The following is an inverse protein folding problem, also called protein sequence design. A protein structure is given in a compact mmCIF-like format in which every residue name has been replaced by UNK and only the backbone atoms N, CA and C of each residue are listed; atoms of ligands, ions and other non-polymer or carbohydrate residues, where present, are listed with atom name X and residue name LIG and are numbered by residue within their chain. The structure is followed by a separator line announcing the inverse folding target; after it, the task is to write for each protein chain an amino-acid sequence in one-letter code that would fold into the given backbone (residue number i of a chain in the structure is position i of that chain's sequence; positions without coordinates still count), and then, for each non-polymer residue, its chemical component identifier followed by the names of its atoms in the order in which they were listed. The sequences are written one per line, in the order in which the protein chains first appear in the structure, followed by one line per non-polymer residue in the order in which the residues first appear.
data_IF_163478290988
#
_entry.id   IF_163478290988
#
_cell.length_a   1.000
_cell.length_b   1.000
_cell.length_c   1.000
_cell.angle_alpha   90.00
_cell.angle_beta   90.00
_cell.angle_gamma   90.00
#
_symmetry.space_group_name_H-M   'P 1'
#
loop_
_entity.id
_entity.type
_entity.pdbx_description
1 polymer ?
#
# COMPACT_ATOMS: atom_id res chain seq x y z
N UNK A 1 17.59 -3.84 -48.16
CA UNK A 1 16.77 -4.18 -46.85
C UNK A 1 17.10 -3.11 -45.67
N UNK A 2 17.14 -1.61 -45.43
CA UNK A 2 17.28 -0.87 -44.47
C UNK A 2 16.58 -0.02 -44.47
N UNK A 3 15.58 0.24 -45.18
CA UNK A 3 14.67 1.08 -44.98
C UNK A 3 13.24 1.31 -45.13
N UNK A 4 13.35 -0.35 -44.58
CA UNK A 4 11.64 -0.64 -44.22
C UNK A 4 10.98 -0.19 -42.74
N UNK A 5 12.55 -0.35 -41.66
CA UNK A 5 12.60 -0.20 -40.35
C UNK A 5 12.36 1.42 -39.80
N UNK A 6 12.58 2.55 -40.48
CA UNK A 6 12.60 3.51 -40.14
C UNK A 6 10.80 4.06 -40.39
N UNK A 7 10.28 3.30 -41.27
CA UNK A 7 8.73 3.72 -41.14
C UNK A 7 8.08 3.04 -40.36
N UNK A 8 8.28 1.97 -39.59
CA UNK A 8 7.37 1.48 -38.46
C UNK A 8 7.52 2.26 -37.63
N UNK A 9 8.68 3.02 -36.89
CA UNK A 9 8.97 3.52 -35.73
C UNK A 9 7.93 5.27 -36.27
N UNK A 10 8.25 5.50 -37.36
CA UNK A 10 7.24 6.93 -37.41
C UNK A 10 5.77 6.45 -36.73
N UNK A 11 5.16 5.45 -37.44
CA UNK A 11 3.80 5.28 -37.39
C UNK A 11 3.40 5.23 -35.61
N UNK A 12 4.22 4.74 -35.09
CA UNK A 12 4.13 4.06 -33.07
C UNK A 12 3.87 4.96 -32.66
N UNK A 13 4.38 6.62 -33.07
CA UNK A 13 4.92 7.95 -32.80
C UNK A 13 3.67 8.78 -32.84
N UNK A 14 2.91 8.49 -34.34
CA UNK A 14 1.95 9.26 -34.00
C UNK A 14 0.45 8.84 -33.53
N UNK A 15 0.40 7.66 -32.71
CA UNK A 15 -0.92 7.47 -31.84
C UNK A 15 -1.61 7.96 -30.72
N UNK A 16 -0.59 8.80 -30.14
CA UNK A 16 -0.26 9.49 -28.88
C UNK A 16 -0.52 10.85 -28.54
N UNK A 17 -0.95 11.38 -29.79
CA UNK A 17 -2.00 13.30 -29.47
C UNK A 17 -3.55 12.55 -30.49
N UNK A 18 -3.80 12.29 -29.28
CA UNK A 18 -5.29 12.04 -29.16
C UNK A 18 -5.78 11.66 -28.38
N UNK A 19 -6.11 13.03 -27.21
CA UNK A 19 -7.45 13.50 -25.92
C UNK A 19 -7.27 14.48 -25.94
N UNK A 20 -8.62 15.47 -26.56
CA UNK A 20 -9.35 15.79 -25.28
C UNK A 20 -10.06 16.71 -26.74
N UNK A 21 -11.54 16.41 -25.87
CA UNK A 21 -12.86 17.54 -26.47
C UNK A 21 -13.93 16.75 -25.85
N UNK A 22 -13.82 16.59 -24.45
CA UNK A 22 -15.46 16.68 -23.53
C UNK A 22 -15.99 18.05 -23.88
N UNK A 23 -16.82 18.52 -24.24
CA UNK A 23 -17.30 20.21 -24.10
C UNK A 23 -18.13 20.12 -22.39
N UNK A 24 -17.48 20.84 -21.65
CA UNK A 24 -18.20 21.26 -20.03
C UNK A 24 -19.39 21.97 -20.40
N UNK A 25 -20.44 21.84 -19.73
CA UNK A 25 -21.57 22.83 -20.29
C UNK A 25 -21.61 23.82 -18.80
N UNK A 26 -21.38 24.64 -18.88
CA UNK A 26 -21.49 25.63 -17.56
C UNK A 26 -23.51 25.51 -17.42
N UNK A 27 -23.91 26.34 -16.06
CA UNK A 27 -24.52 27.48 -15.64
C UNK A 27 -23.77 28.22 -14.42
N UNK A 28 -24.00 29.88 -15.11
CA UNK A 28 -24.31 31.11 -14.45
C UNK A 28 -24.38 31.10 -12.74
N UNK A 29 -23.72 32.26 -12.22
CA UNK A 29 -23.89 33.34 -11.38
C UNK A 29 -23.83 32.68 -9.97
N UNK A 30 -23.21 33.69 -9.07
CA UNK A 30 -22.92 34.84 -9.16
C UNK A 30 -21.83 35.35 -7.92
N UNK A 31 -21.28 36.60 -8.38
CA UNK A 31 -19.93 36.87 -7.40
C UNK A 31 -19.93 37.35 -5.94
N UNK A 32 -18.40 37.53 -5.19
CA UNK A 32 -18.19 37.97 -4.38
C UNK A 32 -16.44 38.21 -4.24
N UNK A 33 -15.75 39.20 -4.35
CA UNK A 33 -14.50 39.11 -4.23
C UNK A 33 -13.97 39.54 -2.88
N UNK A 34 -12.64 39.47 -3.22
CA UNK A 34 -11.80 39.81 -1.81
C UNK A 34 -11.11 39.05 -0.65
N UNK A 35 -9.47 38.36 -0.77
CA UNK A 35 -8.48 39.36 -1.62
C UNK A 35 -7.48 38.38 -0.79
N UNK A 36 -6.43 38.69 -1.49
CA UNK A 36 -4.95 38.31 -0.93
C UNK A 36 -4.47 37.08 0.51
N UNK A 37 -3.30 36.34 -0.32
CA UNK A 37 -2.14 36.77 0.04
C UNK A 37 -0.83 35.60 -0.30
N UNK A 38 0.10 36.00 -1.31
CA UNK A 38 0.57 35.22 -2.06
C UNK A 38 1.93 34.52 -1.09
N UNK A 39 1.39 33.37 -0.94
CA UNK A 39 2.45 33.26 0.16
C UNK A 39 4.06 32.32 -0.75
N UNK A 40 4.95 32.67 -0.63
CA UNK A 40 6.33 32.59 -1.64
C UNK A 40 6.47 31.53 -1.45
N UNK A 41 6.69 30.18 -2.27
CA UNK A 41 7.17 29.03 -2.83
C UNK A 41 8.16 28.89 -1.92
N UNK A 42 9.01 28.69 -1.32
CA UNK A 42 10.25 28.45 -0.33
C UNK A 42 10.44 26.82 -0.37
N UNK A 43 11.16 26.66 -1.24
CA UNK A 43 12.69 25.71 -1.50
C UNK A 43 11.90 24.21 -0.86
N UNK A 44 11.69 22.98 -1.65
CA UNK A 44 12.11 21.81 -2.02
C UNK A 44 13.65 21.80 -1.48
N UNK A 45 13.29 21.56 0.34
CA UNK A 45 14.22 20.60 0.41
C UNK A 45 14.00 19.02 1.20
N UNK A 46 14.16 18.59 -0.47
CA UNK A 46 14.21 17.10 -0.30
C UNK A 46 15.28 16.51 0.71
N UNK A 47 14.77 16.29 1.89
CA UNK A 47 15.96 15.64 2.23
C UNK A 47 15.87 14.45 2.06
N UNK A 48 17.03 14.43 0.95
CA UNK A 48 17.22 12.97 0.22
C UNK A 48 17.76 11.89 1.07
N UNK A 49 17.11 11.17 1.34
CA UNK A 49 17.47 9.91 2.57
C UNK A 49 18.86 9.38 2.09
N UNK A 50 19.51 9.69 3.40
CA UNK A 50 20.82 8.90 3.08
C UNK A 50 20.77 7.93 2.17
N UNK A 51 21.39 7.76 1.02
CA UNK A 51 21.40 6.33 0.28
C UNK A 51 22.49 5.74 1.24
N UNK A 52 22.08 4.48 1.23
CA UNK A 52 22.85 3.40 2.16
C UNK A 52 24.10 3.09 1.59
N UNK A 53 25.20 3.57 2.19
CA UNK A 53 25.95 3.17 1.60
C UNK A 53 26.69 1.45 1.65
N UNK A 54 26.86 0.67 0.21
CA UNK A 54 26.94 -0.49 -0.08
C UNK A 54 27.85 -1.69 0.51
N UNK A 55 28.53 -0.80 0.96
CA UNK A 55 29.72 -0.96 2.18
C UNK A 55 29.51 -0.90 3.70
N UNK A 56 28.60 -0.74 4.16
CA UNK A 56 28.59 -0.47 5.48
C UNK A 56 27.57 -1.34 6.07
N UNK A 57 27.72 -2.54 6.89
CA UNK A 57 27.12 -3.71 7.49
C UNK A 57 25.94 -2.73 8.01
N UNK A 58 25.14 -2.83 7.67
CA UNK A 58 22.91 -1.93 8.31
C UNK A 58 23.41 -2.41 9.84
N UNK A 59 22.83 -2.07 10.50
CA UNK A 59 21.92 -2.19 11.37
C UNK A 59 20.92 -3.22 11.73
N UNK A 60 20.41 -4.21 12.76
CA UNK A 60 18.90 -4.82 12.52
C UNK A 60 18.11 -3.66 12.37
N UNK A 61 18.04 -2.59 12.92
CA UNK A 61 17.25 -0.91 12.72
C UNK A 61 16.96 -0.91 11.68
N UNK A 62 18.31 -0.05 11.17
CA UNK A 62 17.95 0.75 9.46
C UNK A 62 17.70 -0.95 8.38
N UNK A 63 18.05 -2.43 8.59
CA UNK A 63 17.74 -3.11 7.91
C UNK A 63 15.91 -3.30 8.07
N UNK A 64 15.48 -3.57 9.18
CA UNK A 64 14.27 -3.37 9.35
C UNK A 64 13.43 -1.73 9.16
N UNK A 65 13.56 -1.00 8.71
CA UNK A 65 13.08 0.25 8.23
C UNK A 65 13.13 0.45 6.83
N UNK A 66 14.59 -0.01 6.30
CA UNK A 66 14.33 -0.27 5.02
C UNK A 66 13.36 -1.57 4.83
N UNK A 67 13.13 -2.10 4.93
CA UNK A 67 12.25 -3.41 4.67
C UNK A 67 10.85 -3.22 4.40
N UNK A 68 10.26 -2.59 5.57
CA UNK A 68 9.23 -1.91 6.00
C UNK A 68 8.70 -0.76 5.23
N UNK A 69 9.60 0.62 5.06
CA UNK A 69 9.68 0.92 3.57
C UNK A 69 9.19 0.61 2.24
N UNK A 70 9.90 -0.32 1.84
CA UNK A 70 9.97 -0.91 0.32
C UNK A 70 8.42 -2.10 0.34
N UNK A 71 8.60 -2.92 1.29
CA UNK A 71 7.45 -3.83 0.80
C UNK A 71 6.62 -3.74 1.84
N UNK A 72 6.20 -2.83 2.77
CA UNK A 72 5.21 -3.05 3.71
C UNK A 72 3.84 -2.43 3.55
N UNK A 73 3.96 -1.80 2.55
CA UNK A 73 2.53 -0.80 2.08
C UNK A 73 1.97 -2.45 1.31
N UNK A 74 2.60 -2.93 0.00
CA UNK A 74 2.15 -4.26 -0.47
C UNK A 74 1.78 -5.56 0.33
N UNK A 75 2.51 -5.79 1.58
CA UNK A 75 2.43 -6.57 2.59
C UNK A 75 1.21 -6.76 3.28
N UNK A 76 1.10 -5.25 3.18
CA UNK A 76 -0.98 -5.05 4.03
C UNK A 76 -1.68 -5.28 3.47
N UNK A 77 -1.44 -4.55 1.92
CA UNK A 77 -2.80 -4.89 0.86
C UNK A 77 -2.76 -6.54 0.39
N UNK A 78 -1.66 -7.34 0.05
CA UNK A 78 -2.05 -8.47 0.44
C UNK A 78 -2.30 -9.47 1.83
N UNK A 79 -2.02 -9.23 2.88
CA UNK A 79 -2.55 -9.91 3.64
C UNK A 79 -3.67 -9.58 4.22
N UNK A 80 -3.98 -8.60 3.72
CA UNK A 80 -5.76 -8.67 4.19
C UNK A 80 -6.24 -8.93 2.91
N UNK A 81 -6.07 -8.76 1.88
CA UNK A 81 -7.06 -9.83 0.63
C UNK A 81 -6.29 -11.55 0.90
N UNK A 82 -5.54 -11.79 1.94
CA UNK A 82 -5.28 -13.34 2.10
C UNK A 82 -5.89 -13.26 3.65
N UNK A 83 -6.46 -12.33 4.15
CA UNK A 83 -7.16 -13.04 5.07
C UNK A 83 -8.42 -13.12 5.17
N UNK A 84 -9.26 -11.20 4.03
CA UNK A 84 -10.73 -11.95 3.49
C UNK A 84 -10.87 -13.16 2.73
N UNK A 85 -9.53 -14.08 2.06
CA UNK A 85 -9.97 -15.35 1.23
C UNK A 85 -9.91 -16.31 2.41
N UNK A 86 -9.82 -16.22 3.68
CA UNK A 86 -10.04 -17.41 5.33
C UNK A 86 -10.90 -16.98 5.53
N UNK A 87 -12.00 -16.10 5.55
CA UNK A 87 -13.37 -15.58 5.87
C UNK A 87 -14.62 -16.31 5.58
N UNK A 88 -15.68 -16.43 6.75
CA UNK A 88 -16.67 -17.10 5.66
C UNK A 88 -17.55 -15.85 4.94
N UNK A 89 -17.59 -14.60 5.38
CA UNK A 89 -18.18 -13.65 4.56
C UNK A 89 -17.16 -12.75 4.62
N UNK A 90 -16.29 -12.71 3.51
CA UNK A 90 -14.89 -12.07 2.70
C UNK A 90 -15.70 -10.21 2.96
N UNK A 91 -16.42 -10.51 2.65
CA UNK A 91 -17.30 -8.50 2.38
C UNK A 91 -17.31 -8.01 3.89
N UNK A 92 -17.76 -8.89 4.68
CA UNK A 92 -18.23 -8.65 5.81
C UNK A 92 -17.11 -8.31 6.53
N UNK A 93 -15.61 -8.45 6.37
CA UNK A 93 -14.16 -8.06 7.10
C UNK A 93 -13.96 -6.87 7.35
N UNK A 94 -13.72 -6.43 8.60
CA UNK A 94 -13.28 -5.00 9.30
C UNK A 94 -11.89 -5.07 9.56
N UNK A 95 -11.22 -4.59 8.95
CA UNK A 95 -9.62 -4.53 9.19
C UNK A 95 -9.63 -3.38 10.84
N UNK A 96 -8.56 -3.40 11.87
CA UNK A 96 -8.11 -2.89 12.34
C UNK A 96 -6.57 -2.68 12.81
N UNK A 97 -5.42 -1.77 12.80
CA UNK A 97 -4.21 -1.88 13.47
C UNK A 97 -2.89 -2.35 12.39
N UNK A 98 -4.29 -2.41 11.22
CA UNK A 98 -2.80 -2.81 10.73
C UNK A 98 -1.49 -2.75 9.94
N UNK A 99 -0.38 -3.11 10.41
CA UNK A 99 0.78 -2.66 9.91
C UNK A 99 2.04 -3.47 9.61
N UNK A 100 2.73 -3.51 8.41
CA UNK A 100 3.82 -4.10 8.27
C UNK A 100 5.10 -3.95 9.64
N UNK A 101 5.78 -5.70 9.61
CA UNK A 101 6.63 -5.36 10.33
C UNK A 101 8.00 -6.30 9.68
N UNK A 102 8.78 -6.07 9.92
CA UNK A 102 9.90 -6.93 9.86
C UNK A 102 10.50 -7.47 10.70
N UNK A 103 10.91 -8.94 10.77
CA UNK A 103 11.96 -9.54 11.33
C UNK A 103 13.00 -10.13 10.49
N UNK A 104 14.10 -10.85 10.80
CA UNK A 104 14.81 -11.71 10.51
C UNK A 104 14.33 -12.83 10.26
N UNK A 105 13.63 -13.22 11.15
CA UNK A 105 12.93 -14.69 11.11
C UNK A 105 11.78 -15.17 10.12
N UNK A 106 10.38 -14.10 9.97
CA UNK A 106 10.10 -14.10 9.50
C UNK A 106 9.76 -12.89 7.98
N UNK A 107 10.53 -12.19 8.33
CA UNK A 107 10.64 -11.15 6.74
C UNK A 107 9.77 -9.83 6.87
N UNK A 108 9.08 -9.51 6.18
CA UNK A 108 8.35 -8.48 6.26
C UNK A 108 6.60 -9.41 6.37
N UNK A 109 6.05 -8.90 7.16
CA UNK A 109 4.45 -9.08 7.67
C UNK A 109 3.68 -8.08 7.86
N UNK A 110 2.38 -8.74 7.66
CA UNK A 110 1.32 -7.38 8.01
C UNK A 110 0.32 -8.23 9.25
N UNK A 111 0.91 -7.47 10.51
CA UNK A 111 -0.14 -7.63 11.59
C UNK A 111 -0.84 -6.96 11.86
N UNK A 112 -2.01 -7.38 12.32
CA UNK A 112 -3.46 -6.64 12.60
C UNK A 112 -4.62 -7.30 13.22
N UNK A 113 -5.36 -6.81 13.15
CA UNK A 113 -6.64 -7.22 13.92
C UNK A 113 -7.65 -7.08 12.54
N UNK A 114 -8.74 -8.57 12.75
CA UNK A 114 -9.99 -8.48 11.80
C UNK A 114 -11.00 -8.86 12.93
N UNK A 115 -12.04 -8.51 12.06
CA UNK A 115 -13.76 -8.61 12.75
C UNK A 115 -14.43 -9.03 11.62
N UNK A 116 -15.47 -10.09 11.75
CA UNK A 116 -16.13 -10.76 10.75
C UNK A 116 -17.37 -11.06 11.19
N UNK A 117 -18.23 -11.51 10.55
CA UNK A 117 -19.72 -11.67 10.43
C UNK A 117 -19.52 -13.82 11.11
N UNK A 118 -20.48 -13.97 12.22
CA UNK A 118 -20.42 -15.37 11.96
C UNK A 118 -21.13 -15.87 11.21
N UNK A 119 -21.72 -17.28 11.82
CA UNK A 119 -22.77 -17.96 10.60
C UNK A 119 -23.93 -17.58 10.87
N UNK A 120 -24.36 -16.84 12.26
CA UNK A 120 -25.56 -16.00 12.48
C UNK A 120 -25.63 -14.59 12.19
N UNK A 121 -24.67 -14.21 11.33
CA UNK A 121 -24.76 -12.66 11.09
C UNK A 121 -24.03 -11.52 11.61
N UNK A 122 -23.56 -12.05 13.51
CA UNK A 122 -23.34 -11.28 13.96
C UNK A 122 -21.88 -11.12 14.18
N UNK A 123 -21.53 -10.21 14.34
CA UNK A 123 -19.67 -9.66 14.47
C UNK A 123 -19.65 -10.10 16.16
N UNK A 124 -18.52 -11.30 16.11
CA UNK A 124 -18.05 -11.66 17.76
C UNK A 124 -16.40 -11.14 18.21
N UNK A 125 -16.01 -9.79 17.84
CA UNK A 125 -14.81 -9.11 17.68
C UNK A 125 -13.89 -9.03 17.02
N UNK A 126 -12.84 -8.13 17.16
CA UNK A 126 -11.56 -8.50 16.54
C UNK A 126 -10.59 -9.62 16.81
N UNK A 127 -10.24 -10.56 16.08
CA UNK A 127 -8.93 -11.27 16.48
C UNK A 127 -7.96 -10.96 15.69
N UNK A 128 -6.55 -11.07 16.29
CA UNK A 128 -5.21 -10.94 15.78
C UNK A 128 -5.08 -11.09 14.36
N UNK A 129 -4.41 -11.13 13.25
CA UNK A 129 -3.83 -12.14 12.68
C UNK A 129 -2.56 -11.46 12.10
N UNK A 130 -1.97 -12.23 11.60
CA UNK A 130 -0.33 -11.96 11.00
C UNK A 130 -0.21 -13.05 9.79
N UNK A 131 0.05 -12.20 8.30
CA UNK A 131 0.24 -12.51 7.01
C UNK A 131 1.81 -11.57 6.44
N UNK A 132 1.96 -12.61 5.67
CA UNK A 132 3.01 -12.94 4.67
C UNK A 132 2.59 -12.20 3.64
N UNK A 133 1.14 -12.13 3.27
CA UNK A 133 0.26 -11.88 1.98
C UNK A 133 0.22 -13.27 1.36
N UNK A 134 0.65 -14.33 1.87
CA UNK A 134 0.55 -15.69 0.74
C UNK A 134 0.03 -16.35 1.98
N UNK A 135 0.61 -16.26 3.26
CA UNK A 135 -0.11 -17.22 4.14
C UNK A 135 -0.69 -16.44 5.36
N UNK A 136 -1.86 -16.78 5.96
CA UNK A 136 -2.63 -16.20 7.29
C UNK A 136 -2.29 -16.78 8.60
N UNK A 137 -2.13 -16.69 9.94
CA UNK A 137 -2.24 -16.97 11.02
C UNK A 137 -3.36 -16.68 11.30
N UNK A 138 -4.63 -16.91 11.79
CA UNK A 138 -5.56 -16.47 12.65
C UNK A 138 -5.91 -16.56 13.84
N UNK A 139 -6.04 -15.86 14.48
CA UNK A 139 -6.05 -15.68 15.95
C UNK A 139 -7.35 -16.87 16.08
N UNK A 140 -8.07 -18.09 16.68
CA UNK A 140 -9.20 -18.89 16.83
C UNK A 140 -8.87 -19.51 15.89
N UNK A 141 -8.52 -19.94 15.09
CA UNK A 141 -8.30 -20.83 13.98
C UNK A 141 -6.77 -21.59 14.14
N UNK A 142 -6.02 -20.84 14.29
CA UNK A 142 -4.21 -20.98 13.94
C UNK A 142 -4.14 -20.56 15.40
N UNK A 143 -2.61 -21.25 16.04
CA UNK A 143 -1.84 -20.92 17.11
C UNK A 143 -1.24 -19.55 16.91
N UNK A 144 -1.63 -18.54 17.31
CA UNK A 144 -0.67 -17.26 17.09
C UNK A 144 -0.03 -16.44 17.85
N UNK A 145 -0.03 -17.19 18.77
CA UNK A 145 0.79 -16.63 20.20
C UNK A 145 2.34 -16.16 19.99
N UNK A 146 3.15 -17.43 19.51
CA UNK A 146 4.69 -17.50 18.96
C UNK A 146 5.11 -16.38 18.01
N UNK A 147 4.08 -16.35 16.48
CA UNK A 147 4.03 -15.52 15.24
C UNK A 147 4.15 -14.41 15.85
N UNK A 148 2.92 -13.52 16.59
CA UNK A 148 2.68 -12.43 17.08
C UNK A 148 3.79 -11.92 18.42
N UNK A 149 4.33 -12.97 19.22
CA UNK A 149 5.39 -12.44 19.93
C UNK A 149 7.08 -12.62 18.74
N UNK A 150 6.70 -13.24 17.92
CA UNK A 150 8.46 -12.61 17.32
C UNK A 150 8.17 -11.89 15.90
N UNK A 151 7.21 -11.81 15.27
CA UNK A 151 6.82 -10.64 14.22
C UNK A 151 6.00 -9.19 14.14
N UNK A 152 5.29 -9.17 15.61
CA UNK A 152 4.05 -8.07 16.04
C UNK A 152 4.60 -7.41 17.12
N UNK A 153 5.26 -7.74 18.06
CA UNK A 153 5.77 -6.70 19.20
C UNK A 153 7.28 -6.14 18.92
#
# INVERSE_FOLDING_TARGET
MKRIGILLVVLVALAWIGSKLVPRSEPAGVPSAAVVEALPTKQAQKLEAPKPDPGTPMTAAGKKAQHEKWFGAETIVAAERAVRAELKDPDAAQFRDVRANYSEEFGVVACGRVNTKNEFGGYTGFRRFVSSGKSVILEGRDNIADAWAGACL
#
